data_IF_867664078729
#
_entry.id   IF_867664078729
#
_cell.length_a   1.000
_cell.length_b   1.000
_cell.length_c   1.000
_cell.angle_alpha   90.00
_cell.angle_beta   90.00
_cell.angle_gamma   90.00
#
_symmetry.space_group_name_H-M   'P 1'
#
loop_
_entity.id
_entity.type
_entity.pdbx_description
1 polymer ?
2 non-polymer ?
3 water ?
#
# COMPACT_ATOMS: atom_id res chain seq x y z
N UNK A 34 24.11 -5.73 -21.28
CA UNK A 34 23.38 -6.81 -22.01
C UNK A 34 22.32 -7.42 -21.09
N UNK A 35 21.04 -7.29 -21.45
CA UNK A 35 19.95 -7.88 -20.66
C UNK A 35 19.46 -9.19 -21.27
N UNK A 36 19.45 -10.22 -20.43
CA UNK A 36 19.17 -11.59 -20.88
C UNK A 36 18.33 -12.29 -19.86
N UNK A 37 17.32 -13.09 -20.29
CA UNK A 37 16.41 -13.68 -19.30
C UNK A 37 17.08 -14.53 -18.19
N UNK A 38 18.26 -15.09 -18.45
CA UNK A 38 19.00 -15.87 -17.43
C UNK A 38 19.24 -15.09 -16.14
N UNK A 39 19.45 -13.78 -16.27
CA UNK A 39 19.72 -12.90 -15.11
C UNK A 39 18.49 -12.37 -14.42
N UNK A 40 17.30 -12.78 -14.88
CA UNK A 40 16.06 -12.27 -14.28
C UNK A 40 15.21 -13.42 -13.74
N UNK A 41 15.89 -14.43 -13.23
CA UNK A 41 15.25 -15.59 -12.63
C UNK A 41 16.01 -16.24 -11.47
N UNK A 42 15.27 -16.75 -10.50
CA UNK A 42 15.78 -17.73 -9.54
C UNK A 42 14.97 -19.02 -9.68
N UNK A 43 15.67 -20.15 -9.86
CA UNK A 43 15.02 -21.40 -10.21
C UNK A 43 15.68 -22.61 -9.55
N UNK A 44 14.88 -23.48 -8.95
CA UNK A 44 15.36 -24.79 -8.55
C UNK A 44 16.31 -24.79 -7.37
N UNK A 45 16.26 -23.73 -6.57
CA UNK A 45 17.11 -23.58 -5.40
C UNK A 45 16.48 -24.26 -4.17
N UNK A 46 17.33 -24.63 -3.22
CA UNK A 46 16.93 -25.21 -1.94
C UNK A 46 17.90 -24.70 -0.90
N UNK A 47 17.37 -24.11 0.18
CA UNK A 47 18.13 -23.68 1.39
C UNK A 47 19.17 -22.56 1.13
N UNK A 48 18.78 -21.55 0.35
CA UNK A 48 19.68 -20.44 -0.03
C UNK A 48 19.09 -19.06 0.28
N UNK A 49 19.96 -18.06 0.42
CA UNK A 49 19.51 -16.67 0.36
C UNK A 49 20.05 -16.07 -0.91
N UNK A 50 19.16 -15.44 -1.69
CA UNK A 50 19.51 -14.72 -2.93
C UNK A 50 18.82 -13.33 -3.02
N UNK A 51 19.33 -12.46 -3.89
CA UNK A 51 18.67 -11.14 -4.07
C UNK A 51 19.13 -10.22 -5.18
N UNK A 52 18.46 -9.09 -5.34
CA UNK A 52 18.82 -8.07 -6.34
C UNK A 52 18.98 -6.69 -5.67
N UNK A 53 20.10 -6.01 -5.96
CA UNK A 53 20.38 -4.69 -5.42
C UNK A 53 19.71 -3.61 -6.29
N UNK A 54 19.46 -2.42 -5.70
CA UNK A 54 18.85 -1.33 -6.47
C UNK A 54 19.56 -1.00 -7.79
N UNK A 55 18.77 -0.78 -8.85
CA UNK A 55 19.26 -0.47 -10.21
C UNK A 55 19.51 -1.67 -11.10
N UNK A 56 19.59 -2.83 -10.46
CA UNK A 56 19.93 -4.14 -11.00
C UNK A 56 18.74 -4.85 -11.76
N UNK A 57 17.51 -4.34 -11.62
CA UNK A 57 16.34 -4.89 -12.31
C UNK A 57 15.73 -3.80 -13.17
N UNK A 58 15.58 -2.60 -12.60
CA UNK A 58 15.18 -1.38 -13.33
C UNK A 58 13.96 -1.51 -14.21
N UNK A 59 12.90 -2.12 -13.71
CA UNK A 59 11.69 -2.20 -14.47
C UNK A 59 11.60 -3.39 -15.39
N UNK A 60 12.59 -4.28 -15.35
CA UNK A 60 12.51 -5.51 -16.15
C UNK A 60 11.54 -6.52 -15.51
N UNK A 61 11.43 -7.70 -16.11
CA UNK A 61 10.51 -8.73 -15.63
C UNK A 61 11.21 -9.86 -14.88
N UNK A 62 10.62 -10.30 -13.78
CA UNK A 62 11.27 -11.30 -12.95
C UNK A 62 10.49 -12.60 -12.71
N UNK A 63 11.23 -13.71 -12.63
CA UNK A 63 10.65 -15.04 -12.33
C UNK A 63 11.38 -15.73 -11.16
N UNK A 64 10.59 -16.23 -10.24
CA UNK A 64 11.09 -17.00 -9.11
C UNK A 64 10.32 -18.32 -9.23
N UNK A 65 11.02 -19.43 -9.47
CA UNK A 65 10.33 -20.73 -9.63
C UNK A 65 11.00 -21.90 -8.94
N UNK A 66 10.17 -22.82 -8.43
CA UNK A 66 10.63 -24.08 -7.85
C UNK A 66 11.75 -23.89 -6.82
N UNK A 67 11.62 -22.88 -5.95
CA UNK A 67 12.55 -22.71 -4.83
C UNK A 67 11.95 -23.20 -3.51
N UNK A 68 12.78 -23.86 -2.72
CA UNK A 68 12.33 -24.41 -1.44
C UNK A 68 13.26 -23.94 -0.33
N UNK A 69 12.70 -23.44 0.77
CA UNK A 69 13.49 -23.00 1.95
C UNK A 69 14.44 -21.83 1.66
N UNK A 70 14.07 -20.99 0.69
CA UNK A 70 14.91 -19.88 0.29
C UNK A 70 14.45 -18.55 0.84
N UNK A 71 15.40 -17.64 1.01
CA UNK A 71 15.08 -16.24 1.35
C UNK A 71 15.51 -15.39 0.17
N UNK A 72 14.59 -14.58 -0.37
CA UNK A 72 14.80 -13.85 -1.64
C UNK A 72 14.45 -12.37 -1.53
N UNK A 73 15.39 -11.49 -1.85
CA UNK A 73 15.16 -10.06 -1.68
C UNK A 73 15.40 -9.24 -2.94
N UNK A 74 14.31 -8.85 -3.63
CA UNK A 74 14.41 -8.05 -4.85
C UNK A 74 14.32 -6.57 -4.50
N UNK A 75 15.46 -5.94 -4.25
CA UNK A 75 15.45 -4.53 -3.80
C UNK A 75 15.37 -3.50 -4.93
N UNK A 76 14.45 -3.73 -5.87
CA UNK A 76 14.30 -2.88 -7.05
C UNK A 76 12.90 -2.95 -7.61
N UNK A 77 12.53 -1.98 -8.45
CA UNK A 77 11.27 -1.97 -9.18
C UNK A 77 11.25 -2.93 -10.41
N UNK A 78 10.08 -3.47 -10.73
CA UNK A 78 9.95 -4.52 -11.74
C UNK A 78 8.74 -4.15 -12.58
N UNK A 79 8.61 -4.76 -13.77
CA UNK A 79 7.37 -4.67 -14.54
C UNK A 79 6.32 -5.64 -14.01
N UNK A 80 6.75 -6.90 -13.78
CA UNK A 80 5.86 -8.00 -13.30
C UNK A 80 6.77 -9.04 -12.65
N UNK A 81 6.23 -9.75 -11.65
CA UNK A 81 6.94 -10.86 -11.00
C UNK A 81 6.00 -12.06 -10.91
N UNK A 82 6.51 -13.21 -11.33
CA UNK A 82 5.82 -14.48 -11.13
C UNK A 82 6.60 -15.36 -10.14
N UNK A 83 5.86 -15.89 -9.17
CA UNK A 83 6.42 -16.82 -8.18
C UNK A 83 5.68 -18.15 -8.30
N UNK A 84 6.35 -19.15 -8.87
CA UNK A 84 5.75 -20.46 -9.20
C UNK A 84 6.37 -21.57 -8.33
N UNK A 85 5.52 -22.45 -7.82
CA UNK A 85 5.93 -23.69 -7.15
C UNK A 85 7.00 -23.50 -6.07
N UNK A 86 6.84 -22.49 -5.23
CA UNK A 86 7.79 -22.24 -4.13
C UNK A 86 7.25 -22.67 -2.76
N UNK A 87 8.16 -23.09 -1.87
CA UNK A 87 7.81 -23.71 -0.58
C UNK A 87 8.70 -23.15 0.51
N UNK A 88 8.09 -22.64 1.58
CA UNK A 88 8.86 -22.21 2.75
C UNK A 88 9.89 -21.14 2.44
N UNK A 89 9.46 -20.18 1.64
CA UNK A 89 10.30 -19.12 1.17
C UNK A 89 9.96 -17.81 1.86
N UNK A 90 10.94 -16.93 1.95
CA UNK A 90 10.72 -15.58 2.46
C UNK A 90 11.05 -14.70 1.29
N UNK A 91 10.15 -13.79 0.94
CA UNK A 91 10.32 -12.97 -0.26
C UNK A 91 10.03 -11.47 -0.03
N UNK A 92 11.00 -10.60 -0.34
CA UNK A 92 10.74 -9.16 -0.52
C UNK A 92 10.74 -8.80 -2.02
N UNK A 93 9.65 -8.18 -2.51
CA UNK A 93 9.63 -7.59 -3.83
C UNK A 93 9.46 -6.10 -3.76
N UNK A 94 10.35 -5.40 -4.48
CA UNK A 94 10.23 -3.98 -4.63
C UNK A 94 9.06 -3.64 -5.53
N UNK A 95 8.77 -2.35 -5.68
CA UNK A 95 7.59 -1.89 -6.43
C UNK A 95 7.44 -2.52 -7.83
N UNK A 96 6.30 -3.18 -8.06
CA UNK A 96 6.02 -3.82 -9.33
C UNK A 96 4.99 -2.99 -10.07
N UNK A 97 5.31 -2.56 -11.28
CA UNK A 97 4.47 -1.67 -12.05
C UNK A 97 3.14 -2.31 -12.43
N UNK A 98 3.20 -3.61 -12.68
CA UNK A 98 2.02 -4.32 -13.04
C UNK A 98 1.65 -5.35 -11.99
N UNK A 99 1.63 -6.61 -12.43
CA UNK A 99 1.05 -7.71 -11.66
C UNK A 99 2.10 -8.55 -10.95
N UNK A 100 1.75 -9.00 -9.75
CA UNK A 100 2.48 -10.08 -9.09
C UNK A 100 1.55 -11.29 -9.11
N UNK A 101 2.05 -12.43 -9.59
CA UNK A 101 1.31 -13.72 -9.61
C UNK A 101 2.02 -14.75 -8.78
N UNK A 102 1.33 -15.27 -7.77
CA UNK A 102 1.74 -16.53 -7.09
C UNK A 102 0.92 -17.69 -7.64
N UNK A 103 1.58 -18.75 -8.12
CA UNK A 103 0.92 -20.01 -8.57
C UNK A 103 1.58 -21.20 -7.81
N UNK A 104 0.79 -21.98 -7.09
CA UNK A 104 1.26 -23.28 -6.53
C UNK A 104 2.37 -23.09 -5.49
N UNK A 105 2.22 -22.10 -4.61
CA UNK A 105 3.16 -21.82 -3.54
C UNK A 105 2.56 -22.18 -2.19
N UNK A 106 3.42 -22.46 -1.22
CA UNK A 106 3.01 -22.95 0.10
C UNK A 106 3.95 -22.42 1.19
N UNK A 107 3.40 -21.95 2.30
CA UNK A 107 4.21 -21.52 3.46
C UNK A 107 5.27 -20.46 3.15
N UNK A 108 4.89 -19.46 2.36
CA UNK A 108 5.80 -18.36 2.05
C UNK A 108 5.33 -17.12 2.79
N UNK A 109 6.29 -16.28 3.18
CA UNK A 109 6.01 -15.05 3.87
C UNK A 109 6.63 -13.95 3.03
N UNK A 110 5.84 -12.91 2.75
CA UNK A 110 6.20 -11.94 1.71
C UNK A 110 5.86 -10.51 2.08
N UNK A 111 6.69 -9.59 1.62
CA UNK A 111 6.38 -8.15 1.64
C UNK A 111 6.56 -7.68 0.21
N UNK A 112 5.54 -7.01 -0.35
CA UNK A 112 5.60 -6.59 -1.76
C UNK A 112 4.64 -5.44 -2.07
N UNK A 113 5.00 -4.63 -3.06
CA UNK A 113 4.12 -3.59 -3.55
C UNK A 113 3.92 -3.84 -5.05
N UNK A 114 2.70 -3.65 -5.52
CA UNK A 114 2.35 -3.93 -6.96
C UNK A 114 1.07 -3.20 -7.35
N UNK A 115 0.79 -3.14 -8.66
CA UNK A 115 -0.46 -2.59 -9.17
C UNK A 115 -1.60 -3.59 -9.01
N UNK A 116 -1.31 -4.87 -9.29
CA UNK A 116 -2.28 -5.97 -9.22
C UNK A 116 -1.66 -7.19 -8.54
N UNK A 117 -2.46 -7.90 -7.78
CA UNK A 117 -1.99 -9.02 -7.00
C UNK A 117 -2.91 -10.20 -7.25
N UNK A 118 -2.31 -11.35 -7.53
CA UNK A 118 -3.03 -12.60 -7.80
C UNK A 118 -2.38 -13.78 -7.10
N UNK A 119 -3.19 -14.56 -6.39
CA UNK A 119 -2.77 -15.81 -5.78
C UNK A 119 -3.66 -16.93 -6.35
N UNK A 120 -3.03 -17.97 -6.91
CA UNK A 120 -3.75 -19.13 -7.46
C UNK A 120 -3.15 -20.42 -6.88
N UNK A 121 -4.01 -21.28 -6.31
CA UNK A 121 -3.58 -22.63 -5.88
C UNK A 121 -2.47 -22.59 -4.84
N UNK A 122 -2.60 -21.71 -3.86
CA UNK A 122 -1.61 -21.50 -2.82
C UNK A 122 -2.17 -21.79 -1.44
N UNK A 123 -1.29 -22.03 -0.49
CA UNK A 123 -1.70 -22.41 0.86
C UNK A 123 -0.77 -21.78 1.88
N UNK A 124 -1.35 -21.19 2.91
CA UNK A 124 -0.58 -20.64 4.02
C UNK A 124 0.50 -19.67 3.54
N UNK A 125 0.04 -18.56 2.94
CA UNK A 125 0.90 -17.44 2.55
C UNK A 125 0.56 -16.32 3.47
N UNK A 126 1.58 -15.58 3.88
CA UNK A 126 1.41 -14.42 4.75
C UNK A 126 2.03 -13.22 4.02
N UNK A 127 1.25 -12.18 3.76
CA UNK A 127 1.74 -11.08 2.93
C UNK A 127 1.51 -9.71 3.56
N UNK A 128 2.59 -8.96 3.68
CA UNK A 128 2.52 -7.51 3.90
C UNK A 128 2.47 -6.84 2.51
N UNK A 129 1.32 -6.27 2.20
CA UNK A 129 0.99 -5.93 0.84
C UNK A 129 0.70 -4.41 0.66
N UNK A 130 1.18 -3.86 -0.45
CA UNK A 130 0.67 -2.59 -0.93
C UNK A 130 0.16 -2.90 -2.32
N UNK A 131 -1.12 -2.63 -2.55
CA UNK A 131 -1.71 -2.98 -3.83
C UNK A 131 -2.66 -1.89 -4.26
N UNK A 132 -2.50 -1.46 -5.50
CA UNK A 132 -3.33 -0.41 -6.06
C UNK A 132 -4.72 -0.88 -6.37
N UNK A 133 -4.92 -2.18 -6.55
CA UNK A 133 -6.26 -2.70 -6.92
C UNK A 133 -6.67 -3.72 -5.86
N UNK A 134 -7.85 -4.30 -6.01
CA UNK A 134 -8.33 -5.27 -5.07
C UNK A 134 -7.53 -6.60 -5.20
N UNK A 135 -6.89 -7.08 -4.10
CA UNK A 135 -6.09 -8.32 -4.20
C UNK A 135 -7.03 -9.52 -4.46
N UNK A 136 -6.59 -10.43 -5.33
CA UNK A 136 -7.43 -11.52 -5.78
C UNK A 136 -6.80 -12.86 -5.44
N UNK A 137 -7.59 -13.73 -4.80
CA UNK A 137 -7.14 -15.10 -4.55
C UNK A 137 -8.10 -16.08 -5.23
N UNK A 138 -7.57 -17.23 -5.60
CA UNK A 138 -8.35 -18.29 -6.22
C UNK A 138 -7.80 -19.65 -5.84
N UNK A 139 -8.71 -20.58 -5.53
CA UNK A 139 -8.36 -21.98 -5.23
C UNK A 139 -7.25 -22.04 -4.21
N UNK A 140 -7.36 -21.21 -3.16
CA UNK A 140 -6.28 -21.05 -2.17
C UNK A 140 -6.86 -20.98 -0.79
N UNK A 141 -6.04 -21.20 0.23
CA UNK A 141 -6.58 -21.19 1.58
C UNK A 141 -5.52 -20.79 2.56
N UNK A 142 -5.95 -20.23 3.69
CA UNK A 142 -5.06 -19.70 4.72
C UNK A 142 -4.11 -18.63 4.17
N UNK A 143 -4.68 -17.68 3.43
CA UNK A 143 -3.94 -16.53 2.90
C UNK A 143 -4.17 -15.35 3.85
N UNK A 144 -3.10 -14.85 4.45
CA UNK A 144 -3.21 -13.78 5.44
C UNK A 144 -2.53 -12.53 4.91
N UNK A 145 -3.13 -11.36 5.22
CA UNK A 145 -2.71 -10.05 4.65
C UNK A 145 -2.46 -9.01 5.73
N UNK A 146 -1.36 -8.27 5.62
CA UNK A 146 -1.09 -7.15 6.50
C UNK A 146 -0.73 -5.96 5.61
N UNK A 147 -0.68 -4.76 6.19
CA UNK A 147 -0.24 -3.61 5.43
C UNK A 147 1.29 -3.59 5.18
N UNK A 148 1.71 -3.32 3.93
CA UNK A 148 3.13 -3.08 3.59
C UNK A 148 3.79 -2.17 4.64
N UNK A 149 4.92 -2.58 5.15
CA UNK A 149 5.66 -1.80 6.15
C UNK A 149 7.12 -2.11 5.93
N UNK A 150 7.84 -1.15 5.35
CA UNK A 150 9.22 -1.30 4.86
C UNK A 150 9.75 0.05 4.37
N UNK A 151 11.07 0.25 4.47
CA UNK A 151 11.78 1.46 4.01
C UNK A 151 13.21 1.04 3.63
N UNK A 152 13.74 1.69 2.58
CA UNK A 152 15.19 1.93 2.38
C UNK A 152 15.32 3.22 1.53
N UNK A 153 16.51 3.90 1.54
CA UNK A 153 16.68 5.15 0.75
C UNK A 153 16.18 5.17 -0.73
N UNK A 154 16.46 4.12 -1.50
CA UNK A 154 16.04 4.10 -2.90
C UNK A 154 14.52 3.83 -3.14
N UNK A 155 13.83 3.36 -2.11
CA UNK A 155 12.43 2.87 -2.26
C UNK A 155 11.45 3.92 -2.84
N UNK A 156 11.52 5.15 -2.36
CA UNK A 156 10.58 6.17 -2.82
C UNK A 156 10.62 6.42 -4.33
N UNK A 157 11.81 6.54 -4.91
CA UNK A 157 11.92 6.69 -6.37
C UNK A 157 11.60 5.41 -7.14
N UNK A 158 11.85 4.25 -6.53
CA UNK A 158 11.42 2.95 -7.09
C UNK A 158 9.90 2.88 -7.26
N UNK A 159 9.15 3.38 -6.26
CA UNK A 159 7.70 3.58 -6.37
C UNK A 159 7.35 4.53 -7.49
N UNK A 160 8.00 5.70 -7.55
CA UNK A 160 7.72 6.65 -8.66
C UNK A 160 8.02 6.05 -10.06
N UNK A 161 9.14 5.34 -10.17
CA UNK A 161 9.56 4.67 -11.44
C UNK A 161 8.58 3.57 -11.88
N UNK A 162 7.99 2.88 -10.90
CA UNK A 162 6.98 1.86 -11.14
C UNK A 162 5.60 2.45 -11.37
N UNK A 163 5.48 3.78 -11.26
CA UNK A 163 4.18 4.45 -11.40
C UNK A 163 3.20 4.11 -10.28
N UNK A 164 3.72 3.74 -9.11
CA UNK A 164 2.86 3.37 -7.96
C UNK A 164 2.84 4.51 -6.93
N UNK A 165 1.63 4.96 -6.61
CA UNK A 165 1.48 5.98 -5.56
C UNK A 165 1.49 5.25 -4.20
N UNK A 166 2.18 5.78 -3.21
CA UNK A 166 2.10 5.24 -1.83
C UNK A 166 0.69 5.36 -1.21
N UNK A 167 -0.13 6.23 -1.80
CA UNK A 167 -1.46 6.50 -1.31
C UNK A 167 -2.50 5.61 -1.90
N UNK A 168 -2.13 4.78 -2.88
CA UNK A 168 -3.09 3.83 -3.46
C UNK A 168 -2.82 2.39 -2.96
N UNK A 169 -3.51 2.01 -1.89
CA UNK A 169 -3.26 0.73 -1.23
C UNK A 169 -4.56 0.14 -0.68
N UNK A 170 -5.05 -0.89 -1.35
CA UNK A 170 -6.26 -1.55 -0.90
C UNK A 170 -5.93 -2.98 -0.47
N UNK A 171 -4.98 -3.09 0.45
CA UNK A 171 -4.36 -4.36 0.85
C UNK A 171 -5.30 -5.33 1.54
N UNK A 172 -6.40 -4.83 2.13
CA UNK A 172 -7.26 -5.69 2.99
C UNK A 172 -8.60 -6.07 2.39
N UNK A 173 -8.89 -5.57 1.20
CA UNK A 173 -10.19 -5.77 0.56
C UNK A 173 -10.13 -6.94 -0.43
N UNK A 174 -10.01 -8.15 0.10
CA UNK A 174 -9.63 -9.31 -0.72
C UNK A 174 -10.87 -9.79 -1.44
N UNK A 175 -10.70 -10.09 -2.73
CA UNK A 175 -11.72 -10.84 -3.44
C UNK A 175 -11.34 -12.33 -3.62
N UNK A 176 -12.17 -13.23 -3.09
CA UNK A 176 -11.97 -14.68 -3.25
C UNK A 176 -12.84 -15.25 -4.38
N UNK A 177 -12.19 -15.70 -5.47
CA UNK A 177 -12.90 -16.27 -6.63
C UNK A 177 -13.52 -17.63 -6.37
N UNK A 178 -13.12 -18.27 -5.27
CA UNK A 178 -13.58 -19.61 -4.92
C UNK A 178 -13.88 -19.70 -3.41
N UNK A 179 -14.95 -19.02 -2.94
CA UNK A 179 -15.35 -19.22 -1.52
C UNK A 179 -15.82 -20.64 -1.22
N UNK A 180 -15.46 -21.16 -0.04
CA UNK A 180 -16.02 -22.43 0.50
C UNK A 180 -16.43 -22.23 1.96
N UNK A 184 -13.79 -19.27 5.87
CA UNK A 184 -13.24 -18.29 4.94
C UNK A 184 -11.72 -18.48 4.66
N UNK A 185 -11.35 -18.33 3.39
CA UNK A 185 -10.02 -18.69 2.85
C UNK A 185 -8.88 -17.71 3.08
N UNK A 186 -9.22 -16.55 3.61
CA UNK A 186 -8.23 -15.51 3.88
C UNK A 186 -8.59 -14.79 5.18
N UNK A 187 -7.60 -14.11 5.76
CA UNK A 187 -7.83 -13.30 6.93
C UNK A 187 -6.77 -12.24 6.94
N UNK A 188 -6.84 -11.38 7.96
CA UNK A 188 -5.87 -10.32 8.12
C UNK A 188 -4.84 -10.76 9.15
N UNK A 189 -3.58 -10.38 8.94
CA UNK A 189 -2.53 -10.66 9.94
C UNK A 189 -2.86 -9.90 11.23
N UNK A 190 -2.31 -10.35 12.38
CA UNK A 190 -2.44 -9.53 13.57
C UNK A 190 -1.86 -8.13 13.34
N UNK A 191 -2.57 -7.14 13.87
CA UNK A 191 -2.21 -5.75 13.66
C UNK A 191 -0.88 -5.33 14.30
N UNK A 192 -0.48 -5.96 15.39
CA UNK A 192 0.81 -5.64 16.02
C UNK A 192 1.99 -6.54 15.56
N UNK A 193 1.85 -7.18 14.40
CA UNK A 193 2.88 -8.11 13.91
C UNK A 193 4.19 -7.35 13.70
N UNK A 194 5.28 -7.90 14.23
CA UNK A 194 6.59 -7.35 13.94
C UNK A 194 7.04 -8.00 12.64
N UNK A 195 7.23 -7.17 11.62
CA UNK A 195 7.59 -7.57 10.26
C UNK A 195 8.81 -8.55 10.30
N UNK A 196 9.74 -8.30 11.21
CA UNK A 196 10.98 -9.08 11.25
C UNK A 196 10.80 -10.54 11.67
N UNK A 197 9.66 -10.83 12.29
CA UNK A 197 9.25 -12.20 12.60
C UNK A 197 8.81 -13.00 11.38
N UNK A 198 8.40 -12.31 10.32
CA UNK A 198 7.81 -12.94 9.14
C UNK A 198 8.73 -12.85 7.94
N UNK A 199 9.30 -11.66 7.76
CA UNK A 199 10.16 -11.34 6.63
C UNK A 199 11.38 -10.65 7.26
N UNK A 200 12.35 -11.45 7.75
CA UNK A 200 13.58 -10.90 8.30
C UNK A 200 14.36 -10.01 7.32
N UNK A 201 15.00 -8.99 7.86
CA UNK A 201 16.03 -8.25 7.14
C UNK A 201 17.20 -9.20 6.70
N UNK A 202 17.76 -9.02 5.47
CA UNK A 202 18.90 -9.86 5.06
C UNK A 202 20.15 -9.69 5.95
N UNK A 203 21.01 -10.73 5.96
CA UNK A 203 22.24 -10.81 6.77
C UNK A 203 23.48 -10.64 5.89
N UNK A 204 23.39 -11.22 4.69
CA UNK A 204 24.50 -11.38 3.79
C UNK A 204 25.21 -10.06 3.50
N UNK A 205 26.53 -10.13 3.33
CA UNK A 205 27.35 -8.96 3.03
C UNK A 205 26.86 -8.20 1.77
N UNK A 206 26.58 -8.95 0.69
CA UNK A 206 25.96 -8.39 -0.52
C UNK A 206 24.69 -7.56 -0.20
N UNK A 207 23.71 -8.18 0.46
CA UNK A 207 22.40 -7.52 0.62
C UNK A 207 22.38 -6.48 1.76
N UNK A 208 23.43 -6.47 2.58
CA UNK A 208 23.57 -5.53 3.70
C UNK A 208 23.72 -4.07 3.26
N UNK A 209 24.38 -3.86 2.09
CA UNK A 209 24.58 -2.53 1.51
C UNK A 209 23.26 -1.74 1.34
N UNK A 210 22.13 -2.45 1.25
CA UNK A 210 20.81 -1.81 1.33
C UNK A 210 20.45 -1.54 2.80
N UNK A 211 20.20 -0.24 3.08
CA UNK A 211 19.85 0.25 4.44
C UNK A 211 18.35 0.11 4.79
N UNK A 212 17.97 -1.08 5.25
CA UNK A 212 16.56 -1.38 5.52
C UNK A 212 16.09 -1.04 6.94
N UNK A 213 14.88 -0.48 7.03
CA UNK A 213 14.13 -0.39 8.28
C UNK A 213 12.71 -0.97 8.09
N UNK A 214 12.25 -1.76 9.06
CA UNK A 214 10.87 -2.26 9.04
C UNK A 214 10.03 -1.66 10.17
N UNK A 215 10.47 -0.54 10.71
CA UNK A 215 9.71 0.15 11.75
C UNK A 215 8.54 0.85 11.11
N UNK A 216 7.43 0.91 11.85
CA UNK A 216 6.18 1.43 11.32
C UNK A 216 6.32 2.89 10.90
N UNK A 217 7.05 3.67 11.69
CA UNK A 217 7.25 5.10 11.40
C UNK A 217 8.25 5.40 10.28
N UNK A 218 9.07 4.42 9.88
CA UNK A 218 9.98 4.56 8.72
C UNK A 218 9.31 4.16 7.39
N UNK A 219 8.31 3.27 7.46
CA UNK A 219 7.63 2.75 6.27
C UNK A 219 7.32 3.83 5.23
N UNK A 220 7.74 3.54 3.99
CA UNK A 220 7.43 4.40 2.86
C UNK A 220 5.92 4.42 2.57
N UNK A 221 5.26 3.30 2.78
CA UNK A 221 3.79 3.29 2.64
C UNK A 221 3.20 3.57 4.05
N UNK A 222 2.33 4.59 4.17
CA UNK A 222 1.63 4.89 5.43
C UNK A 222 0.80 3.63 5.92
N UNK A 223 0.85 3.32 7.22
CA UNK A 223 0.17 2.12 7.68
C UNK A 223 -1.34 2.41 7.74
N UNK A 224 -2.12 1.72 6.92
CA UNK A 224 -3.55 1.97 6.91
C UNK A 224 -4.26 0.75 7.49
N UNK A 225 -5.40 1.00 8.14
CA UNK A 225 -6.17 -0.06 8.78
C UNK A 225 -7.15 -0.77 7.83
N UNK A 226 -7.48 -0.12 6.72
CA UNK A 226 -8.43 -0.67 5.75
C UNK A 226 -9.74 -1.17 6.38
N UNK A 227 -10.00 -2.47 6.18
CA UNK A 227 -11.23 -3.14 6.64
C UNK A 227 -11.17 -3.70 8.05
N UNK A 228 -10.08 -3.44 8.77
CA UNK A 228 -10.01 -3.88 10.16
C UNK A 228 -11.20 -3.29 10.90
N UNK A 229 -11.60 -4.03 11.92
CA UNK A 229 -12.77 -3.67 12.70
C UNK A 229 -12.51 -2.33 13.40
N UNK A 230 -13.57 -1.57 13.59
CA UNK A 230 -13.53 -0.24 14.15
C UNK A 230 -14.18 -0.20 15.53
N UNK A 231 -13.63 0.62 16.43
CA UNK A 231 -14.26 0.91 17.77
C UNK A 231 -14.95 2.25 17.81
N UNK A 232 -14.77 3.06 16.78
CA UNK A 232 -15.47 4.33 16.65
C UNK A 232 -16.28 4.39 15.36
N UNK A 233 -17.46 5.00 15.41
CA UNK A 233 -18.24 5.20 14.19
C UNK A 233 -18.09 6.61 13.63
N UNK A 234 -17.07 7.37 14.06
CA UNK A 234 -16.82 8.70 13.51
C UNK A 234 -15.69 8.64 12.48
N UNK A 235 -15.93 9.21 11.30
CA UNK A 235 -14.95 9.29 10.25
C UNK A 235 -14.64 10.73 9.96
N UNK A 236 -13.55 10.98 9.24
CA UNK A 236 -13.28 12.31 8.72
C UNK A 236 -12.53 12.13 7.41
N UNK A 237 -13.00 12.80 6.36
CA UNK A 237 -12.30 12.87 5.10
C UNK A 237 -11.47 14.16 5.01
N UNK A 238 -10.19 14.04 4.59
CA UNK A 238 -9.39 15.19 4.15
C UNK A 238 -9.05 15.01 2.67
N UNK A 239 -9.19 16.07 1.87
CA UNK A 239 -8.64 16.07 0.51
C UNK A 239 -7.64 17.23 0.35
N UNK A 240 -6.45 16.87 -0.09
CA UNK A 240 -5.38 17.80 -0.41
C UNK A 240 -5.21 17.85 -1.94
N UNK A 241 -4.92 19.03 -2.46
CA UNK A 241 -4.88 19.24 -3.91
C UNK A 241 -3.43 19.35 -4.36
N UNK A 242 -3.20 19.24 -5.67
CA UNK A 242 -1.87 19.15 -6.23
C UNK A 242 -1.09 20.43 -5.91
N UNK A 243 0.19 20.27 -5.57
CA UNK A 243 0.96 21.43 -5.17
C UNK A 243 2.37 21.04 -4.79
N UNK A 244 3.18 22.04 -4.44
CA UNK A 244 4.62 21.84 -4.18
C UNK A 244 4.87 20.81 -3.09
N UNK A 245 4.10 20.94 -2.01
CA UNK A 245 4.31 20.21 -0.75
C UNK A 245 3.17 19.28 -0.33
N UNK A 246 2.34 18.87 -1.28
CA UNK A 246 1.13 18.16 -0.98
C UNK A 246 1.42 16.82 -0.30
N UNK A 247 2.39 16.07 -0.83
CA UNK A 247 2.72 14.75 -0.28
C UNK A 247 3.26 14.86 1.17
N UNK A 248 4.17 15.82 1.39
CA UNK A 248 4.73 16.08 2.72
C UNK A 248 3.66 16.55 3.70
N UNK A 249 2.76 17.41 3.26
CA UNK A 249 1.61 17.82 4.04
C UNK A 249 0.74 16.65 4.44
N UNK A 250 0.53 15.71 3.51
CA UNK A 250 -0.34 14.55 3.77
C UNK A 250 0.32 13.68 4.85
N UNK A 251 1.64 13.49 4.75
CA UNK A 251 2.41 12.74 5.72
C UNK A 251 2.40 13.38 7.11
N UNK A 252 2.68 14.67 7.17
CA UNK A 252 2.57 15.46 8.39
C UNK A 252 1.18 15.38 9.06
N UNK A 253 0.12 15.42 8.27
CA UNK A 253 -1.23 15.35 8.83
C UNK A 253 -1.55 13.94 9.38
N UNK A 254 -1.10 12.92 8.67
CA UNK A 254 -1.24 11.53 9.14
C UNK A 254 -0.48 11.40 10.46
N UNK A 255 0.76 11.90 10.51
CA UNK A 255 1.58 11.84 11.73
C UNK A 255 0.90 12.54 12.90
N UNK A 256 0.28 13.70 12.64
CA UNK A 256 -0.37 14.46 13.71
C UNK A 256 -1.60 13.72 14.23
N UNK A 257 -2.39 13.18 13.31
CA UNK A 257 -3.64 12.48 13.68
C UNK A 257 -3.38 11.15 14.40
N UNK A 258 -2.48 10.35 13.86
CA UNK A 258 -2.07 9.07 14.43
C UNK A 258 -1.39 9.22 15.80
N UNK A 259 -0.54 10.24 15.96
CA UNK A 259 0.04 10.59 17.27
C UNK A 259 -1.02 11.00 18.32
N UNK A 260 -2.17 11.50 17.89
CA UNK A 260 -3.27 11.79 18.81
C UNK A 260 -4.17 10.57 19.06
N UNK A 261 -3.83 9.42 18.47
CA UNK A 261 -4.57 8.19 18.73
C UNK A 261 -5.70 7.94 17.75
N UNK A 262 -5.79 8.77 16.70
CA UNK A 262 -6.72 8.51 15.58
C UNK A 262 -6.15 7.49 14.61
N UNK A 263 -7.05 6.84 13.86
CA UNK A 263 -6.67 5.78 12.93
C UNK A 263 -6.72 6.31 11.51
N UNK A 264 -5.71 5.94 10.72
CA UNK A 264 -5.72 6.15 9.28
C UNK A 264 -6.37 4.94 8.68
N UNK A 265 -7.54 5.10 8.11
CA UNK A 265 -8.30 3.94 7.58
C UNK A 265 -7.80 3.66 6.17
N UNK A 266 -7.68 4.71 5.38
CA UNK A 266 -7.35 4.54 3.96
C UNK A 266 -6.99 5.86 3.31
N UNK A 267 -6.32 5.76 2.17
CA UNK A 267 -5.91 6.93 1.41
C UNK A 267 -6.21 6.70 -0.07
N UNK A 268 -5.99 7.70 -0.88
CA UNK A 268 -6.15 7.59 -2.33
C UNK A 268 -5.42 8.71 -2.99
N UNK A 269 -4.95 8.46 -4.21
CA UNK A 269 -4.40 9.53 -5.05
C UNK A 269 -5.01 9.35 -6.43
N UNK A 270 -5.81 10.34 -6.85
CA UNK A 270 -6.62 10.28 -8.09
C UNK A 270 -6.89 11.65 -8.67
N UNK A 271 -7.17 11.70 -9.97
CA UNK A 271 -7.65 12.90 -10.60
C UNK A 271 -9.13 13.09 -10.23
N UNK A 272 -9.53 14.34 -10.05
CA UNK A 272 -10.88 14.67 -9.58
C UNK A 272 -11.45 15.67 -10.57
N UNK A 273 -12.66 15.40 -11.10
CA UNK A 273 -13.35 16.37 -11.95
C UNK A 273 -14.22 17.28 -11.12
N UNK A 274 -14.67 18.39 -11.72
CA UNK A 274 -15.62 19.30 -11.08
C UNK A 274 -16.85 18.51 -10.52
N UNK A 275 -17.38 17.56 -11.30
CA UNK A 275 -18.56 16.75 -10.88
C UNK A 275 -18.32 16.05 -9.53
N UNK A 276 -17.19 15.36 -9.43
CA UNK A 276 -16.75 14.62 -8.26
C UNK A 276 -16.61 15.52 -7.06
N UNK A 277 -15.93 16.68 -7.25
CA UNK A 277 -15.82 17.71 -6.22
C UNK A 277 -17.19 18.19 -5.67
N UNK A 278 -18.14 18.42 -6.57
CA UNK A 278 -19.50 18.84 -6.22
C UNK A 278 -20.18 17.79 -5.33
N UNK A 279 -20.09 16.51 -5.69
CA UNK A 279 -20.67 15.43 -4.89
C UNK A 279 -20.00 15.26 -3.51
N UNK A 280 -18.69 15.43 -3.46
CA UNK A 280 -17.94 15.18 -2.21
C UNK A 280 -17.96 16.41 -1.32
N UNK A 281 -17.65 17.57 -1.90
CA UNK A 281 -17.50 18.82 -1.15
C UNK A 281 -18.82 19.57 -1.02
N UNK A 282 -19.83 19.18 -1.79
CA UNK A 282 -21.17 19.82 -1.70
C UNK A 282 -21.05 21.35 -1.89
N UNK A 283 -21.56 22.16 -0.96
CA UNK A 283 -21.50 23.62 -1.08
C UNK A 283 -20.10 24.24 -0.96
N UNK A 284 -19.14 23.47 -0.45
CA UNK A 284 -17.77 23.97 -0.36
C UNK A 284 -16.97 23.74 -1.67
N UNK A 285 -17.57 23.03 -2.62
CA UNK A 285 -16.99 22.76 -3.95
C UNK A 285 -16.35 23.97 -4.68
N UNK A 286 -17.08 25.11 -4.82
CA UNK A 286 -16.55 26.23 -5.63
C UNK A 286 -15.16 26.76 -5.16
N UNK A 287 -14.87 26.64 -3.86
CA UNK A 287 -13.58 27.05 -3.30
C UNK A 287 -12.40 26.19 -3.80
N UNK A 288 -12.73 24.98 -4.25
CA UNK A 288 -11.76 23.97 -4.58
C UNK A 288 -11.70 23.68 -6.07
N UNK A 289 -12.74 24.07 -6.81
CA UNK A 289 -12.79 23.86 -8.27
C UNK A 289 -11.54 24.34 -9.05
N UNK A 290 -11.03 25.56 -8.74
CA UNK A 290 -9.82 26.05 -9.44
C UNK A 290 -8.53 25.24 -9.18
N UNK A 291 -8.58 24.28 -8.27
CA UNK A 291 -7.38 23.54 -7.82
C UNK A 291 -7.27 22.13 -8.41
N UNK A 292 -8.33 21.72 -9.13
CA UNK A 292 -8.43 20.34 -9.60
C UNK A 292 -7.58 20.10 -10.82
N UNK A 293 -7.40 21.13 -11.64
CA UNK A 293 -6.74 20.93 -12.94
C UNK A 293 -5.25 20.66 -12.82
N UNK A 294 -4.66 21.14 -11.72
CA UNK A 294 -3.22 21.10 -11.47
C UNK A 294 -2.65 19.69 -11.38
N UNK A 295 -3.46 18.72 -10.95
CA UNK A 295 -2.96 17.35 -10.83
C UNK A 295 -3.84 16.52 -9.89
N UNK A 296 -3.44 15.28 -9.63
CA UNK A 296 -4.20 14.41 -8.75
C UNK A 296 -4.34 14.95 -7.31
N UNK A 297 -5.51 14.72 -6.73
CA UNK A 297 -5.74 15.01 -5.33
C UNK A 297 -5.30 13.80 -4.47
N UNK A 298 -5.03 14.05 -3.19
CA UNK A 298 -4.77 13.01 -2.18
C UNK A 298 -5.90 13.05 -1.15
N UNK A 299 -6.64 11.93 -1.01
CA UNK A 299 -7.64 11.75 0.03
C UNK A 299 -7.08 10.96 1.22
N UNK A 300 -7.47 11.40 2.40
CA UNK A 300 -7.15 10.70 3.65
C UNK A 300 -8.44 10.44 4.43
N UNK A 301 -8.64 9.19 4.84
CA UNK A 301 -9.79 8.89 5.73
C UNK A 301 -9.27 8.58 7.16
N UNK A 302 -9.75 9.37 8.13
CA UNK A 302 -9.42 9.15 9.55
C UNK A 302 -10.62 8.65 10.29
N UNK A 303 -10.35 8.03 11.43
CA UNK A 303 -11.38 7.34 12.23
C UNK A 303 -11.08 7.56 13.73
N UNK A 304 -12.08 7.95 14.51
CA UNK A 304 -11.96 8.02 15.96
C UNK A 304 -12.90 9.06 16.47
N UNK A 305 -13.24 9.03 17.75
CA UNK A 305 -14.22 9.98 18.27
C UNK A 305 -13.60 11.38 18.39
N UNK A 306 -14.31 12.41 17.92
CA UNK A 306 -13.74 13.75 17.77
C UNK A 306 -12.82 13.94 16.54
N UNK A 307 -12.72 12.93 15.67
CA UNK A 307 -11.84 13.01 14.50
C UNK A 307 -12.05 14.26 13.67
N UNK A 308 -13.30 14.59 13.38
CA UNK A 308 -13.61 15.75 12.53
C UNK A 308 -13.15 17.09 13.16
N UNK A 309 -13.61 17.39 14.36
CA UNK A 309 -13.15 18.59 15.06
C UNK A 309 -11.62 18.67 15.25
N UNK A 310 -10.99 17.55 15.65
CA UNK A 310 -9.54 17.51 15.84
C UNK A 310 -8.83 17.77 14.50
N UNK A 311 -9.29 17.13 13.44
CA UNK A 311 -8.65 17.25 12.14
C UNK A 311 -8.78 18.69 11.62
N UNK A 312 -9.96 19.30 11.76
CA UNK A 312 -10.14 20.67 11.33
C UNK A 312 -9.19 21.60 12.07
N UNK A 313 -9.00 21.35 13.38
CA UNK A 313 -8.11 22.15 14.19
C UNK A 313 -6.68 22.04 13.73
N UNK A 314 -6.17 20.81 13.59
CA UNK A 314 -4.81 20.60 13.07
C UNK A 314 -4.63 21.32 11.71
N UNK A 315 -5.62 21.20 10.82
CA UNK A 315 -5.57 21.82 9.49
C UNK A 315 -5.49 23.34 9.56
N UNK A 316 -6.25 23.94 10.49
CA UNK A 316 -6.20 25.40 10.75
C UNK A 316 -4.89 25.90 11.33
N UNK A 317 -4.32 25.14 12.26
CA UNK A 317 -3.11 25.56 12.96
C UNK A 317 -1.89 25.41 12.06
N UNK A 318 -1.78 24.26 11.42
CA UNK A 318 -0.52 23.84 10.81
C UNK A 318 -0.45 24.14 9.30
N UNK A 319 -1.61 24.33 8.66
CA UNK A 319 -1.69 24.65 7.23
C UNK A 319 -2.54 25.93 6.94
N UNK A 320 -2.33 27.00 7.71
CA UNK A 320 -2.97 28.28 7.39
C UNK A 320 -2.52 28.77 6.00
N UNK A 321 -3.48 29.08 5.11
CA UNK A 321 -3.17 29.52 3.75
C UNK A 321 -2.85 28.44 2.71
N UNK A 322 -3.24 27.19 3.00
CA UNK A 322 -3.18 26.07 2.06
C UNK A 322 -4.59 25.49 1.99
N UNK A 323 -5.17 25.45 0.78
CA UNK A 323 -6.56 25.01 0.65
C UNK A 323 -6.64 23.48 0.74
N UNK A 324 -7.51 23.03 1.64
CA UNK A 324 -7.63 21.64 2.04
C UNK A 324 -9.07 21.43 2.36
N UNK A 325 -9.68 20.38 1.82
CA UNK A 325 -11.04 20.00 2.27
C UNK A 325 -10.98 19.13 3.51
N UNK A 326 -11.86 19.43 4.46
CA UNK A 326 -12.06 18.64 5.66
C UNK A 326 -13.57 18.47 5.81
N UNK A 327 -14.00 17.25 6.12
CA UNK A 327 -15.41 17.02 6.47
C UNK A 327 -15.96 18.04 7.46
N UNK A 328 -17.21 18.44 7.21
CA UNK A 328 -17.88 19.46 8.01
C UNK A 328 -18.31 18.97 9.39
N UNK A 329 -18.70 17.70 9.49
CA UNK A 329 -19.28 17.17 10.73
C UNK A 329 -19.21 15.66 10.69
N UNK A 330 -19.33 15.04 11.86
CA UNK A 330 -19.44 13.58 11.99
C UNK A 330 -20.57 13.03 11.09
N UNK A 331 -21.73 13.69 11.13
CA UNK A 331 -22.90 13.24 10.39
C UNK A 331 -22.62 13.14 8.88
N UNK A 332 -21.97 14.16 8.34
CA UNK A 332 -21.76 14.22 6.91
C UNK A 332 -20.47 13.52 6.41
N UNK A 333 -19.53 13.20 7.32
CA UNK A 333 -18.25 12.61 6.95
C UNK A 333 -18.35 11.25 6.27
N UNK A 334 -19.30 10.41 6.70
CA UNK A 334 -19.39 9.11 6.10
C UNK A 334 -19.84 9.23 4.62
N UNK A 335 -20.79 10.13 4.32
CA UNK A 335 -21.16 10.42 2.93
C UNK A 335 -20.03 11.06 2.10
N UNK A 336 -19.16 11.85 2.73
CA UNK A 336 -17.95 12.40 2.08
C UNK A 336 -17.08 11.22 1.61
N UNK A 337 -16.82 10.31 2.54
CA UNK A 337 -16.01 9.14 2.25
C UNK A 337 -16.56 8.22 1.13
N UNK A 338 -17.85 7.88 1.22
CA UNK A 338 -18.52 7.05 0.24
C UNK A 338 -18.55 7.71 -1.13
N UNK A 339 -18.83 9.02 -1.17
CA UNK A 339 -18.86 9.76 -2.45
C UNK A 339 -17.48 9.79 -3.08
N UNK A 340 -16.45 9.97 -2.23
CA UNK A 340 -15.08 9.96 -2.73
C UNK A 340 -14.68 8.63 -3.36
N UNK A 341 -14.84 7.53 -2.62
CA UNK A 341 -14.45 6.24 -3.17
C UNK A 341 -15.31 5.84 -4.34
N UNK A 342 -16.54 6.34 -4.38
CA UNK A 342 -17.44 5.99 -5.48
C UNK A 342 -16.86 6.40 -6.83
N UNK A 343 -16.43 7.66 -6.94
CA UNK A 343 -15.83 8.10 -8.19
C UNK A 343 -14.39 7.58 -8.34
N UNK A 344 -13.69 7.45 -7.20
CA UNK A 344 -12.29 7.12 -7.23
C UNK A 344 -12.04 5.66 -7.59
N UNK A 345 -12.95 4.77 -7.16
CA UNK A 345 -12.90 3.36 -7.56
C UNK A 345 -13.17 3.13 -9.07
N UNK A 346 -13.94 4.02 -9.71
CA UNK A 346 -14.14 4.00 -11.16
C UNK A 346 -12.79 4.27 -11.87
N UNK A 347 -12.37 5.54 -11.87
CA UNK A 347 -11.04 5.93 -12.35
C UNK A 347 -9.91 5.44 -11.45
X LIG B 1 -9.06 -6.71 13.00
X LIG B 1 -7.73 -6.09 12.84
X LIG B 1 -10.00 -6.64 11.89
X LIG B 1 -9.69 -6.05 14.15
X LIG B 1 -8.87 -8.13 13.29
#
# INVERSE_FOLDING_TARGET
>A
MGCFFSKRRKADKESRPENEEERPKQYSWDQREKVDPKDYMFSGLKDETVGRLPGTVAGQQFLIQDCENCNIYIFDHSATVTIDDCTNCIIFLGPVKGSVFFRNCRDCKCTLACQQFRVRDCRKLEVFLCCATQPIIESSSNIKFGCFQWYYPELAFQFKDAGLSIFNNTWSNIHDFTPVSGELNWSLLPEDAVVQDYVPIPTTEELKAVRVSTEANRSIVPISRGQRQKSSDESCLVVLFAGDYTIANARKLIDEMVGKGFFLVQTKEVSMKAEDAQRVFREKAPDFLPLLNKGPVIALEFNGDGAVEVCQLIVNEIFNGTKMFVSESKETASGDVDSFYNFADIQMGI
>B hetero
1 SO4 S O1 O2 O3 O4
#
